data_IF_558007824427
#
_entry.id   IF_558007824427
#
_cell.length_a   1.000
_cell.length_b   1.000
_cell.length_c   1.000
_cell.angle_alpha   90.00
_cell.angle_beta   90.00
_cell.angle_gamma   90.00
#
_symmetry.space_group_name_H-M   'P 1'
#
loop_
_entity.id
_entity.type
_entity.pdbx_description
1 polymer ?
#
# COMPACT_ATOMS: atom_id res chain seq x y z
N UNK A 1 20.24 -11.76 -5.24
CA UNK A 1 19.75 -11.76 -3.95
C UNK A 1 20.79 -11.10 -2.74
N UNK A 2 19.72 -10.48 -1.74
CA UNK A 2 20.37 -9.88 -0.86
C UNK A 2 20.30 -10.34 0.79
N UNK A 3 20.74 -11.37 0.73
CA UNK A 3 20.60 -12.21 2.00
C UNK A 3 19.22 -12.73 3.03
N UNK A 4 18.13 -12.20 2.62
CA UNK A 4 16.80 -12.06 3.50
C UNK A 4 16.33 -13.39 3.57
N UNK A 5 15.84 -13.55 5.05
CA UNK A 5 15.28 -15.14 4.68
C UNK A 5 14.13 -15.22 3.97
N UNK A 6 13.94 -16.62 3.62
CA UNK A 6 13.31 -17.03 2.45
C UNK A 6 11.71 -16.09 2.76
N UNK A 7 11.30 -16.66 3.87
CA UNK A 7 9.46 -16.01 4.75
C UNK A 7 9.92 -15.14 4.44
N UNK A 8 10.61 -13.91 5.08
CA UNK A 8 10.67 -12.81 4.49
C UNK A 8 10.29 -11.76 2.98
N UNK A 9 10.59 -12.82 1.78
CA UNK A 9 10.56 -12.42 0.64
C UNK A 9 9.41 -12.75 0.05
N UNK A 10 7.72 -12.63 0.81
CA UNK A 10 7.04 -11.94 -0.02
C UNK A 10 6.39 -11.19 -0.02
N UNK A 11 5.29 -11.02 -0.70
CA UNK A 11 4.07 -9.79 -0.51
C UNK A 11 3.74 -9.35 0.69
N UNK A 12 3.74 -9.15 1.33
CA UNK A 12 3.32 -8.68 2.76
C UNK A 12 2.15 -7.49 2.71
N UNK A 13 0.53 -7.70 3.07
CA UNK A 13 0.00 -6.40 2.74
C UNK A 13 -0.09 -5.93 4.24
N UNK A 14 0.21 -4.29 3.83
CA UNK A 14 0.00 -3.30 4.78
C UNK A 14 -0.48 -2.29 4.89
N UNK A 15 -1.47 -1.92 4.04
CA UNK A 15 -2.59 -0.59 4.07
C UNK A 15 -3.77 -1.48 2.87
N UNK A 16 -4.86 -1.57 3.36
CA UNK A 16 -5.62 -2.21 2.77
C UNK A 16 -6.90 -0.70 3.20
N UNK A 17 -7.15 0.36 2.18
CA UNK A 17 -7.90 1.39 1.80
C UNK A 17 -8.55 1.47 1.15
N UNK A 18 -10.57 1.20 1.77
CA UNK A 18 -11.31 1.43 1.08
C UNK A 18 -12.22 3.19 1.17
N UNK A 19 -12.38 3.22 -0.67
CA UNK A 19 -12.43 4.70 -0.91
C UNK A 19 -14.04 4.61 -1.51
N UNK A 20 -15.09 5.56 -1.09
CA UNK A 20 -15.98 5.96 -0.95
C UNK A 20 -17.26 5.40 -2.03
N UNK A 21 -16.19 5.32 -3.46
CA UNK A 21 -16.42 5.42 -4.27
C UNK A 21 -16.26 3.66 -5.28
N UNK A 22 -16.54 2.99 -3.62
CA UNK A 22 -15.97 1.43 -4.11
C UNK A 22 -14.19 0.87 -4.41
N UNK A 23 -13.53 1.47 -4.67
CA UNK A 23 -12.60 1.19 -4.96
C UNK A 23 -11.61 1.34 -4.08
N UNK A 24 -10.52 0.18 -3.92
CA UNK A 24 -9.54 -0.08 -2.92
C UNK A 24 -8.24 0.26 -3.42
N UNK A 25 -7.53 0.94 -2.89
CA UNK A 25 -6.01 0.91 -2.28
C UNK A 25 -5.48 0.00 -1.22
N UNK A 26 -4.49 -0.85 -2.38
CA UNK A 26 -3.57 -1.89 -1.32
C UNK A 26 -2.28 -1.58 -1.70
N UNK A 27 -1.55 -1.90 -0.62
CA UNK A 27 0.08 -1.43 -0.54
C UNK A 27 0.30 -2.80 0.09
N UNK A 28 1.75 -3.22 -0.38
CA UNK A 28 2.50 -4.30 0.72
C UNK A 28 3.54 -4.48 0.32
N UNK A 29 4.83 -5.05 1.21
CA UNK A 29 6.29 -5.02 0.85
C UNK A 29 6.87 -5.33 -0.34
N UNK A 30 6.08 -6.32 -1.42
CA UNK A 30 6.58 -7.00 -2.49
C UNK A 30 8.33 -7.20 -2.37
N UNK A 31 8.12 -8.24 -1.57
CA UNK A 31 9.78 -8.51 -1.02
C UNK A 31 10.84 -7.76 -1.31
N UNK A 32 10.72 -6.94 -0.17
CA UNK A 32 11.71 -5.69 -0.35
C UNK A 32 11.52 -4.57 -0.99
N UNK A 33 9.97 -4.41 -1.90
CA UNK A 33 10.34 -3.92 -2.96
C UNK A 33 8.80 -3.07 -3.09
N UNK A 34 8.43 -2.19 -2.04
CA UNK A 34 7.09 -1.86 -2.01
C UNK A 34 6.28 -1.25 -3.22
N UNK A 35 5.32 -1.61 -3.30
CA UNK A 35 3.87 -1.10 -4.29
C UNK A 35 2.43 -1.46 -3.75
N UNK A 36 1.91 -0.46 -4.43
CA UNK A 36 0.72 -0.26 -4.23
C UNK A 36 -0.19 -0.38 -5.32
N UNK A 37 -1.18 -0.58 -5.35
CA UNK A 37 -2.19 -1.04 -6.76
C UNK A 37 -3.51 -0.62 -6.35
N UNK A 38 -4.18 0.21 -7.08
CA UNK A 38 -5.76 0.61 -6.79
C UNK A 38 -6.69 -0.33 -7.61
N UNK A 39 -7.73 -1.03 -7.06
CA UNK A 39 -8.68 -1.76 -7.67
C UNK A 39 -10.00 -1.02 -7.92
N UNK A 40 -10.91 -1.42 -8.81
CA UNK A 40 -12.00 -0.54 -9.05
C UNK A 40 -12.91 -1.46 -9.06
N UNK A 41 -13.93 -1.57 -8.06
CA UNK A 41 -15.15 -2.33 -8.21
C UNK A 41 -16.22 -2.55 -9.11
N UNK A 42 -16.18 -3.55 -9.63
CA UNK A 42 -17.08 -3.90 -11.32
C UNK A 42 -18.52 -3.95 -10.68
N UNK A 43 -19.42 -4.38 -11.19
CA UNK A 43 -20.76 -5.02 -10.99
C UNK A 43 -20.82 -6.20 -11.04
N UNK A 44 -21.26 -6.36 -9.70
CA UNK A 44 -21.21 -7.83 -9.15
C UNK A 44 -20.21 -8.18 -8.23
N UNK A 45 -19.34 -7.18 -7.76
CA UNK A 45 -18.85 -7.54 -6.03
C UNK A 45 -17.40 -8.20 -6.91
N UNK A 46 -16.46 -7.70 -8.21
CA UNK A 46 -15.57 -8.39 -8.74
C UNK A 46 -15.02 -7.37 -8.71
N UNK A 47 -13.41 -7.24 -8.50
CA UNK A 47 -12.12 -6.31 -8.39
C UNK A 47 -11.27 -5.97 -9.71
N UNK A 48 -11.25 -5.25 -10.42
CA UNK A 48 -10.53 -4.88 -11.77
C UNK A 48 -9.05 -4.08 -11.19
N UNK A 49 -7.78 -4.16 -11.38
CA UNK A 49 -6.74 -3.49 -10.82
C UNK A 49 -6.53 -2.38 -12.58
N UNK A 50 -7.02 -1.29 -11.48
CA UNK A 50 -6.45 0.44 -12.29
C UNK A 50 -5.28 0.90 -12.34
N UNK A 51 -4.57 0.72 -11.33
CA UNK A 51 -3.06 1.29 -11.28
C UNK A 51 -2.48 0.94 -10.43
N UNK A 52 -0.95 0.30 -10.24
CA UNK A 52 -0.31 0.17 -9.86
C UNK A 52 1.26 1.53 -9.65
N UNK A 53 1.71 1.25 -8.71
CA UNK A 53 2.91 2.48 -8.64
C UNK A 53 4.02 2.18 -7.40
N UNK A 54 4.77 2.89 -7.37
CA UNK A 54 5.73 2.40 -6.14
C UNK A 54 4.57 2.50 -5.17
N UNK A 55 5.34 1.71 -3.97
CA UNK A 55 4.74 2.12 -2.23
C UNK A 55 5.61 2.63 -1.82
N UNK A 56 6.91 3.39 -1.91
CA UNK A 56 7.67 3.97 -1.34
C UNK A 56 7.80 4.73 -0.45
N UNK A 57 7.74 4.66 0.75
CA UNK A 57 7.55 5.84 1.67
C UNK A 57 5.83 5.51 2.19
N UNK A 58 4.96 4.72 1.26
CA UNK A 58 3.49 4.45 1.82
C UNK A 58 3.69 3.16 2.57
N UNK A 59 4.45 2.50 2.31
CA UNK A 59 4.22 0.79 2.66
C UNK A 59 5.99 0.62 3.35
N UNK A 60 6.04 -0.15 4.08
CA UNK A 60 6.97 -0.67 4.50
C UNK A 60 8.21 -1.65 3.83
N UNK A 61 9.52 -1.65 3.74
CA UNK A 61 9.95 -2.29 2.91
C UNK A 61 9.66 -3.80 3.62
N UNK A 62 10.15 -3.82 5.39
CA UNK A 62 10.29 -5.29 5.80
C UNK A 62 9.10 -5.51 6.47
N UNK A 63 8.61 -6.85 6.35
CA UNK A 63 7.25 -7.20 7.12
C UNK A 63 6.87 -6.86 8.02
N UNK A 64 8.55 -6.76 9.22
CA UNK A 64 8.76 -7.11 10.73
C UNK A 64 8.68 -5.24 11.01
N UNK A 65 8.78 -4.58 10.19
CA UNK A 65 8.54 -2.93 10.51
C UNK A 65 7.20 -2.57 10.82
N UNK A 66 7.09 -1.78 11.75
CA UNK A 66 5.94 -1.24 12.01
C UNK A 66 5.50 -0.15 11.37
N UNK A 67 4.19 -0.15 11.05
CA UNK A 67 3.69 1.32 10.24
C UNK A 67 2.12 1.41 10.10
N UNK A 68 1.81 2.21 10.06
CA UNK A 68 0.34 2.64 10.42
C UNK A 68 -0.35 4.08 9.30
N UNK A 69 -1.64 3.75 8.73
CA UNK A 69 -2.57 4.45 7.91
C UNK A 69 -3.18 4.96 8.68
N UNK A 70 -3.45 6.30 7.85
CA UNK A 70 -4.70 6.67 7.98
C UNK A 70 -5.53 7.39 6.60
N UNK A 71 -6.89 7.35 6.54
CA UNK A 71 -7.67 7.71 5.30
C UNK A 71 -8.30 8.55 5.27
N UNK A 72 -8.21 9.58 4.80
CA UNK A 72 -9.19 10.87 4.91
C UNK A 72 -9.75 11.54 3.76
N UNK A 73 -10.43 11.66 3.08
CA UNK A 73 -11.31 11.30 2.08
C UNK A 73 -10.36 11.12 0.56
N UNK A 74 -9.40 11.74 -0.15
CA UNK A 74 -8.63 11.22 -1.20
C UNK A 74 -7.19 11.57 -0.90
N UNK A 75 -7.31 11.52 0.85
CA UNK A 75 -6.08 12.04 1.47
C UNK A 75 -5.37 10.71 1.97
N UNK A 76 -4.33 10.00 1.74
CA UNK A 76 -3.61 8.80 3.07
C UNK A 76 -2.52 9.78 3.44
N UNK A 77 -2.45 9.41 4.64
CA UNK A 77 -1.66 9.61 5.70
C UNK A 77 -1.09 7.98 5.95
N UNK A 78 0.42 7.99 5.54
CA UNK A 78 1.14 6.55 5.92
C UNK A 78 2.35 7.02 6.83
N UNK A 79 2.58 6.14 7.76
CA UNK A 79 3.98 6.17 8.58
C UNK A 79 4.35 4.76 8.65
N UNK A 80 5.29 5.09 8.14
CA UNK A 80 6.54 3.61 7.99
C UNK A 80 7.34 3.42 8.33
N UNK A 81 8.83 2.75 8.85
CA UNK A 81 9.87 2.56 9.30
C UNK A 81 11.08 2.89 8.24
N UNK A 82 11.53 4.30 8.66
CA UNK A 82 12.45 5.51 8.27
C UNK A 82 11.60 6.24 7.90
N UNK A 83 10.73 7.30 8.77
CA UNK A 83 10.00 8.28 8.64
C UNK A 83 10.24 9.34 9.59
N UNK A 84 10.87 10.32 9.34
CA UNK A 84 10.24 11.71 10.22
C UNK A 84 9.59 12.34 9.54
N UNK A 85 8.74 11.64 8.51
CA UNK A 85 7.92 13.02 7.48
C UNK A 85 6.47 12.07 7.35
N UNK A 86 5.78 12.42 7.78
CA UNK A 86 4.24 11.80 6.86
C UNK A 86 3.89 11.83 5.74
N UNK A 87 3.58 10.77 4.93
CA UNK A 87 3.81 11.00 3.78
C UNK A 87 1.93 11.09 3.39
N UNK A 88 1.67 12.42 2.35
CA UNK A 88 0.31 12.30 2.49
C UNK A 88 0.65 12.37 0.67
N UNK A 89 -0.46 11.18 0.42
CA UNK A 89 -1.52 11.19 -0.95
C UNK A 89 -1.90 11.74 -1.46
N UNK A 90 -2.18 12.29 -2.54
CA UNK A 90 -3.51 13.06 -2.90
C UNK A 90 -3.82 11.61 -4.20
N UNK A 91 -4.47 11.21 -4.12
CA UNK A 91 -4.63 10.22 -5.71
C UNK A 91 -5.84 10.87 -6.72
N UNK A 92 -5.38 11.01 -7.64
CA UNK A 92 -6.08 11.97 -8.61
C UNK A 92 -7.67 11.82 -8.92
N UNK A 93 -8.41 12.14 -9.10
CA UNK A 93 -9.78 11.68 -9.42
C UNK A 93 -9.88 11.18 -11.09
#
# INVERSE_FOLDING_TARGET
MKGKPKDACHNYIRILAKDDDQSILICGTNAFQPMCRKYEGEKYGDYTQSLEFSGLGIAPYDPNHNSTFLRDGDLLYAGTGNVHIIWVISEPE
#
